data_IF_166129039243
#
_entry.id   IF_166129039243
#
_cell.length_a   1.000
_cell.length_b   1.000
_cell.length_c   1.000
_cell.angle_alpha   90.00
_cell.angle_beta   90.00
_cell.angle_gamma   90.00
#
_symmetry.space_group_name_H-M   'P 1'
#
loop_
_entity.id
_entity.type
_entity.pdbx_description
1 polymer ?
#
# COMPACT_ATOMS: atom_id res chain seq x y z
N UNK A 1 72.06 26.75 -5.81
CA UNK A 1 70.93 26.69 -6.64
C UNK A 1 70.82 24.89 -6.76
N UNK A 2 69.95 24.47 -7.15
CA UNK A 2 69.06 23.40 -6.76
C UNK A 2 68.12 22.61 -5.59
N UNK A 3 67.40 22.89 -4.86
CA UNK A 3 66.62 22.55 -4.28
C UNK A 3 65.89 20.83 -4.99
N UNK A 4 65.31 20.43 -3.79
CA UNK A 4 64.25 19.43 -4.35
C UNK A 4 64.31 18.49 -5.07
N UNK A 5 64.32 17.09 -4.93
CA UNK A 5 63.44 16.17 -5.57
C UNK A 5 63.12 14.70 -4.98
N UNK A 6 63.07 14.70 -3.19
CA UNK A 6 62.94 13.77 -2.13
C UNK A 6 61.91 13.35 -1.37
N UNK A 7 60.88 14.11 -1.60
CA UNK A 7 59.73 14.18 -1.08
C UNK A 7 58.01 13.81 -1.57
N UNK A 8 58.37 13.81 -3.29
CA UNK A 8 57.30 13.42 -3.79
C UNK A 8 56.76 11.83 -3.97
N UNK A 9 57.91 10.85 -3.62
CA UNK A 9 57.23 9.25 -4.01
C UNK A 9 56.45 8.87 -2.51
N UNK A 10 56.17 9.24 -1.58
CA UNK A 10 56.03 8.99 -0.36
C UNK A 10 54.98 9.14 0.01
N UNK A 11 54.06 10.71 -0.39
CA UNK A 11 53.27 10.93 -0.65
C UNK A 11 51.75 10.65 -1.25
N UNK A 12 52.16 10.12 -2.36
CA UNK A 12 51.44 9.14 -3.67
C UNK A 12 50.91 7.42 -2.60
N UNK A 13 51.93 7.21 -2.68
CA UNK A 13 51.11 5.71 -1.87
C UNK A 13 50.48 6.03 -0.50
N UNK A 14 49.59 7.11 0.00
CA UNK A 14 48.89 6.97 1.25
C UNK A 14 48.06 8.09 1.06
N UNK A 15 47.56 8.39 -0.11
CA UNK A 15 46.24 8.72 -0.93
C UNK A 15 45.25 7.73 -1.22
N UNK A 16 46.37 6.93 -1.72
CA UNK A 16 45.24 5.47 -2.14
C UNK A 16 44.59 4.76 -1.43
N UNK A 17 44.16 5.09 -0.15
CA UNK A 17 43.60 4.35 0.58
C UNK A 17 42.37 4.73 1.92
N UNK A 18 41.72 5.47 1.12
CA UNK A 18 40.47 6.01 2.13
C UNK A 18 39.42 6.27 0.73
N UNK A 19 39.38 5.19 -0.22
CA UNK A 19 37.40 4.78 -0.67
C UNK A 19 37.03 4.08 0.42
N UNK A 20 36.99 4.65 1.41
CA UNK A 20 35.27 4.34 1.67
C UNK A 20 34.10 3.91 0.98
N UNK A 21 34.68 2.94 0.59
CA UNK A 21 33.04 1.78 -0.28
C UNK A 21 32.32 1.53 0.97
N UNK A 22 31.14 2.60 0.42
CA UNK A 22 29.88 2.33 1.09
C UNK A 22 29.14 0.91 0.68
N UNK A 23 30.00 -0.06 1.72
CA UNK A 23 29.57 -1.36 1.17
C UNK A 23 27.85 -1.41 1.79
N UNK A 24 26.90 -1.94 1.21
CA UNK A 24 25.64 -2.40 1.00
C UNK A 24 25.43 -2.49 2.49
N UNK A 25 25.23 -2.18 3.65
CA UNK A 25 25.12 -3.18 4.88
C UNK A 25 23.70 -4.01 4.35
N UNK A 26 24.27 -5.25 4.19
CA UNK A 26 23.35 -7.10 3.84
C UNK A 26 22.52 -6.46 5.71
N UNK A 27 21.23 -6.09 5.21
CA UNK A 27 20.52 -6.22 6.72
C UNK A 27 20.51 -7.96 6.60
N UNK A 28 20.98 -8.44 7.37
CA UNK A 28 20.98 -10.12 7.42
C UNK A 28 19.27 -10.25 8.16
N UNK A 29 18.82 -11.13 7.82
CA UNK A 29 17.53 -11.75 8.41
C UNK A 29 17.80 -11.68 9.90
N UNK A 30 16.66 -11.48 10.99
CA UNK A 30 17.39 -10.79 12.51
C UNK A 30 17.26 -12.74 12.89
N UNK A 31 18.14 -13.12 13.39
CA UNK A 31 18.06 -13.87 13.88
C UNK A 31 16.50 -14.31 14.92
N UNK A 32 15.45 -14.78 14.43
CA UNK A 32 14.14 -15.01 15.15
C UNK A 32 14.15 -16.27 15.94
N UNK A 33 13.50 -16.18 17.16
CA UNK A 33 13.33 -17.79 17.81
C UNK A 33 12.03 -18.44 16.88
N UNK A 34 12.10 -19.42 16.86
CA UNK A 34 11.39 -20.31 15.96
C UNK A 34 9.67 -19.93 16.73
N UNK A 35 9.87 -20.24 17.84
CA UNK A 35 8.89 -19.84 18.64
C UNK A 35 7.67 -18.55 18.83
N UNK A 36 8.87 -17.19 18.20
CA UNK A 36 8.84 -16.35 18.14
C UNK A 36 8.05 -15.59 16.57
N UNK A 37 8.21 -17.18 15.83
CA UNK A 37 8.10 -16.31 14.20
C UNK A 37 6.65 -17.70 13.67
N UNK A 38 5.96 -16.86 12.97
CA UNK A 38 4.59 -17.24 12.31
C UNK A 38 5.47 -17.24 10.77
N UNK A 39 5.43 -18.42 10.12
CA UNK A 39 5.54 -18.61 8.53
C UNK A 39 4.21 -18.28 8.31
N UNK A 40 4.04 -17.37 7.01
CA UNK A 40 3.25 -17.32 5.88
C UNK A 40 3.27 -17.91 4.90
N UNK A 41 2.98 -19.62 4.60
CA UNK A 41 2.92 -20.16 3.64
C UNK A 41 1.62 -20.24 2.79
N UNK A 42 1.95 -20.02 1.12
CA UNK A 42 0.74 -20.25 0.25
C UNK A 42 1.09 -21.23 -0.37
N UNK A 43 0.23 -21.89 -1.35
CA UNK A 43 0.56 -23.23 -2.58
C UNK A 43 0.58 -22.15 -3.93
N UNK A 44 1.50 -20.85 -3.45
CA UNK A 44 1.86 -19.94 -4.69
C UNK A 44 3.28 -20.13 -4.98
N UNK A 45 3.63 -19.45 -6.17
CA UNK A 45 5.27 -19.26 -6.62
C UNK A 45 5.89 -18.60 -5.57
N UNK A 46 7.22 -18.74 -5.77
CA UNK A 46 8.51 -17.80 -5.01
C UNK A 46 8.01 -16.17 -5.35
N UNK A 47 7.66 -15.03 -4.65
CA UNK A 47 7.48 -14.02 -5.27
C UNK A 47 8.35 -13.43 -6.25
N UNK A 48 7.98 -13.18 -7.80
CA UNK A 48 8.70 -12.84 -8.69
C UNK A 48 10.02 -11.98 -8.70
N UNK A 49 9.78 -10.66 -7.79
CA UNK A 49 10.38 -9.59 -7.26
C UNK A 49 10.25 -9.27 -6.38
N UNK A 50 11.27 -9.67 -5.61
CA UNK A 50 10.94 -9.15 -3.69
C UNK A 50 11.43 -8.11 -3.18
N UNK A 51 11.76 -7.40 -4.11
CA UNK A 51 12.37 -6.19 -3.60
C UNK A 51 11.35 -5.00 -4.15
N UNK A 52 10.32 -5.48 -4.65
CA UNK A 52 8.69 -4.35 -5.23
C UNK A 52 7.81 -4.72 -4.50
N UNK A 53 7.56 -3.45 -3.47
CA UNK A 53 6.70 -3.11 -2.49
C UNK A 53 5.45 -2.45 -2.98
N UNK A 54 5.64 -2.00 -4.51
CA UNK A 54 4.31 -1.52 -5.21
C UNK A 54 3.29 -2.45 -5.31
N UNK A 55 2.06 -2.35 -4.91
CA UNK A 55 1.67 -4.01 -5.06
C UNK A 55 0.28 -3.12 -6.05
N UNK A 56 0.52 -1.77 -6.23
CA UNK A 56 -0.71 -1.23 -7.74
C UNK A 56 -0.10 -1.56 -9.25
N UNK A 57 1.09 -1.92 -9.29
CA UNK A 57 1.70 -2.35 -10.62
C UNK A 57 1.33 -3.68 -11.07
N UNK A 58 1.55 -4.46 -12.11
CA UNK A 58 1.34 -5.42 -12.87
C UNK A 58 2.83 -6.18 -12.17
N UNK A 59 2.21 -7.33 -12.26
CA UNK A 59 3.45 -8.45 -11.66
C UNK A 59 4.06 -8.23 -10.57
N UNK A 60 3.33 -8.17 -9.88
CA UNK A 60 3.36 -7.94 -7.69
C UNK A 60 2.10 -8.71 -7.51
N UNK A 61 2.84 -9.83 -6.19
CA UNK A 61 2.19 -10.45 -5.73
C UNK A 61 1.64 -10.14 -4.03
N UNK A 62 0.53 -10.78 -3.31
CA UNK A 62 0.87 -10.20 -2.04
C UNK A 62 -0.09 -11.33 -1.25
N UNK A 63 0.55 -12.57 -1.83
CA UNK A 63 0.24 -14.10 -1.63
C UNK A 63 0.64 -14.40 0.08
N UNK A 64 1.96 -14.44 -0.32
CA UNK A 64 3.08 -14.80 0.93
C UNK A 64 3.03 -13.82 1.88
N UNK A 65 1.63 -13.75 2.43
CA UNK A 65 2.06 -13.07 4.29
C UNK A 65 1.59 -11.58 4.41
N UNK A 66 2.09 -10.72 2.83
CA UNK A 66 2.00 -9.13 2.63
C UNK A 66 0.28 -9.02 3.23
N UNK A 67 -0.44 -9.57 2.58
CA UNK A 67 -1.91 -9.63 2.35
C UNK A 67 -2.47 -10.09 3.95
N UNK A 68 -1.64 -10.20 4.67
CA UNK A 68 -2.41 -11.10 5.87
C UNK A 68 -1.79 -10.19 7.05
N UNK A 69 -0.31 -9.00 6.87
CA UNK A 69 0.25 -8.55 7.60
C UNK A 69 0.77 -7.34 7.58
N UNK A 70 0.80 -6.69 6.26
CA UNK A 70 1.20 -5.37 5.64
C UNK A 70 0.43 -4.74 5.45
N UNK A 71 -1.23 -4.98 5.14
CA UNK A 71 -2.04 -3.87 4.99
C UNK A 71 -3.28 -4.53 5.63
N UNK A 72 -3.96 -3.29 6.22
CA UNK A 72 -5.26 -3.35 6.92
C UNK A 72 -6.52 -2.91 6.15
N UNK A 73 -7.48 -3.69 5.65
CA UNK A 73 -8.92 -3.45 4.51
C UNK A 73 -9.40 -2.42 5.47
N UNK A 74 -10.63 -1.91 4.89
CA UNK A 74 -11.55 -1.30 5.36
C UNK A 74 -12.36 -2.47 5.62
N UNK A 75 -12.95 -3.52 5.22
CA UNK A 75 -14.08 -4.23 6.18
C UNK A 75 -13.38 -5.64 5.13
N UNK A 76 -14.02 -6.61 6.21
CA UNK A 76 -13.95 -8.21 6.06
C UNK A 76 -14.87 -8.91 5.97
N UNK A 77 -15.24 -9.72 4.97
CA UNK A 77 -16.24 -10.54 4.83
C UNK A 77 -15.93 -11.76 5.84
N UNK A 78 -16.81 -11.77 6.97
CA UNK A 78 -16.97 -12.94 7.61
C UNK A 78 -17.47 -14.19 7.59
N UNK A 79 -16.75 -15.61 7.29
CA UNK A 79 -17.63 -16.28 6.26
C UNK A 79 -18.62 -17.49 7.53
N UNK A 80 -18.39 -17.48 8.97
CA UNK A 80 -19.11 -17.73 9.67
C UNK A 80 -20.51 -17.18 9.54
N UNK A 81 -20.08 -16.01 10.15
CA UNK A 81 -21.63 -15.33 10.10
C UNK A 81 -22.26 -14.55 8.94
N UNK A 82 -21.51 -14.73 7.85
CA UNK A 82 -21.84 -14.15 6.52
C UNK A 82 -22.26 -12.37 6.72
N UNK A 83 -21.48 -11.93 7.42
CA UNK A 83 -21.65 -10.57 7.73
C UNK A 83 -20.10 -9.84 7.37
N UNK A 84 -20.16 -8.60 6.78
CA UNK A 84 -19.23 -7.54 6.52
C UNK A 84 -18.85 -6.85 7.83
N UNK A 85 -17.22 -7.47 8.24
CA UNK A 85 -17.27 -6.96 9.83
C UNK A 85 -16.15 -5.42 9.23
N UNK A 86 -16.64 -4.62 10.21
CA UNK A 86 -15.56 -3.24 9.95
C UNK A 86 -13.95 -3.51 10.06
N UNK A 87 -13.33 -2.31 9.76
CA UNK A 87 -12.13 -2.66 9.99
C UNK A 87 -11.46 -1.19 9.67
N UNK A 88 -10.83 -0.68 8.86
CA UNK A 88 -10.48 1.02 9.19
C UNK A 88 -11.95 1.44 8.40
N UNK A 89 -13.22 1.10 8.08
CA UNK A 89 -13.90 1.66 7.98
C UNK A 89 -14.95 0.99 8.83
N UNK A 90 -15.36 2.08 9.32
CA UNK A 90 -16.93 1.41 10.38
C UNK A 90 -17.97 1.21 9.57
N UNK A 91 -18.56 2.16 8.75
CA UNK A 91 -19.64 1.76 7.46
C UNK A 91 -19.76 2.19 6.57
N UNK A 92 -20.45 1.19 5.41
CA UNK A 92 -19.99 2.42 4.10
C UNK A 92 -21.80 1.65 3.16
N UNK A 93 -22.55 2.66 3.84
CA UNK A 93 -23.90 2.87 3.58
C UNK A 93 -24.23 3.29 2.09
N UNK A 94 -25.31 2.94 1.29
CA UNK A 94 -25.99 3.36 0.03
C UNK A 94 -27.35 4.26 0.42
N UNK A 95 -27.33 4.94 -0.38
CA UNK A 95 -28.57 5.83 -0.61
C UNK A 95 -29.33 4.71 -1.34
N UNK A 96 -30.50 5.65 -1.05
CA UNK A 96 -31.87 4.55 -1.75
C UNK A 96 -31.62 3.98 -3.21
N UNK A 97 -31.13 4.86 -4.47
CA UNK A 97 -30.91 4.44 -5.42
C UNK A 97 -29.40 3.65 -5.48
N UNK A 98 -29.06 3.69 -4.61
CA UNK A 98 -27.97 2.05 -4.07
C UNK A 98 -26.51 3.26 -5.54
N UNK A 99 -26.31 4.43 -5.58
CA UNK A 99 -25.92 4.89 -6.68
C UNK A 99 -24.86 5.67 -5.89
N UNK A 100 -25.08 6.10 -4.28
CA UNK A 100 -24.36 6.97 -3.87
C UNK A 100 -24.09 6.58 -2.65
N UNK A 101 -22.70 6.32 -1.63
CA UNK A 101 -21.96 5.79 -0.87
C UNK A 101 -21.74 6.35 -0.28
N UNK A 102 -21.78 6.33 1.06
CA UNK A 102 -21.10 7.00 2.45
C UNK A 102 -20.26 6.08 3.53
N UNK A 103 -18.86 6.15 3.12
CA UNK A 103 -18.12 6.38 3.83
C UNK A 103 -17.54 5.96 5.11
N UNK A 104 -17.75 6.05 6.60
CA UNK A 104 -17.18 6.40 7.36
C UNK A 104 -15.70 6.07 8.10
N UNK A 105 -14.75 6.20 8.51
CA UNK A 105 -13.53 5.71 8.59
C UNK A 105 -13.39 5.74 10.30
N UNK A 106 -12.59 4.85 10.75
CA UNK A 106 -12.02 4.64 11.90
C UNK A 106 -11.15 6.17 12.56
N UNK A 107 -11.46 6.49 13.39
CA UNK A 107 -11.26 7.74 14.48
C UNK A 107 -9.72 7.34 14.62
N UNK A 108 -8.60 8.01 15.00
CA UNK A 108 -7.01 7.60 15.43
C UNK A 108 -6.40 7.04 14.91
N UNK A 109 -6.72 6.17 13.44
CA UNK A 109 -5.60 5.35 13.15
C UNK A 109 -4.44 6.08 12.62
N UNK A 110 -3.00 5.50 12.21
CA UNK A 110 -2.36 5.99 11.88
C UNK A 110 -0.92 5.03 11.02
N UNK A 111 -0.95 6.22 10.21
CA UNK A 111 0.39 5.01 9.07
C UNK A 111 1.53 4.89 9.96
N UNK A 112 2.39 3.61 9.67
CA UNK A 112 3.28 3.06 10.16
C UNK A 112 4.88 4.29 10.88
N UNK A 113 4.59 5.25 9.73
CA UNK A 113 5.54 6.26 9.94
C UNK A 113 4.94 7.62 11.11
N UNK A 114 3.81 7.55 11.83
CA UNK A 114 2.82 8.22 12.55
C UNK A 114 1.91 9.57 11.84
N UNK A 115 1.64 9.18 10.67
CA UNK A 115 0.99 10.11 9.62
C UNK A 115 -0.39 9.64 9.76
N UNK A 116 -1.52 10.84 10.33
CA UNK A 116 -2.85 10.53 10.07
C UNK A 116 -3.57 9.07 8.70
N UNK A 117 -3.82 8.05 9.76
CA UNK A 117 -4.98 7.84 8.16
C UNK A 117 -6.03 8.87 7.98
N UNK A 118 -6.42 9.02 7.08
CA UNK A 118 -8.05 9.29 6.94
C UNK A 118 -8.43 9.50 5.72
N UNK A 119 -9.60 10.26 5.23
CA UNK A 119 -10.46 10.61 3.98
C UNK A 119 -9.55 11.04 2.97
N UNK A 120 -8.48 11.85 3.10
CA UNK A 120 -7.87 12.18 1.80
C UNK A 120 -6.90 11.03 1.19
N UNK A 121 -6.02 10.60 2.05
CA UNK A 121 -6.04 8.81 1.56
C UNK A 121 -6.94 7.96 0.90
N UNK A 122 -8.20 7.48 1.35
CA UNK A 122 -8.95 7.16 0.30
C UNK A 122 -9.09 7.99 -0.81
N UNK A 123 -9.57 9.47 -0.92
CA UNK A 123 -9.81 10.21 -1.98
C UNK A 123 -8.51 10.25 -2.91
N UNK A 124 -7.66 10.51 -2.92
CA UNK A 124 -6.32 9.61 -3.17
C UNK A 124 -6.22 8.90 -4.10
N UNK A 125 -6.46 7.44 -3.09
CA UNK A 125 -6.32 6.30 -3.92
C UNK A 125 -7.22 6.29 -4.84
N UNK A 126 -8.07 6.83 -4.76
CA UNK A 126 -9.29 6.31 -5.69
C UNK A 126 -9.59 7.36 -7.00
N UNK A 127 -8.86 8.46 -7.06
CA UNK A 127 -8.78 9.30 -7.34
C UNK A 127 -7.52 9.02 -8.35
N UNK A 128 -6.30 8.39 -8.21
CA UNK A 128 -5.25 7.82 -8.87
C UNK A 128 -5.80 6.78 -9.60
N UNK A 129 -6.69 5.53 -9.58
CA UNK A 129 -7.25 4.51 -10.30
C UNK A 129 -8.23 4.86 -11.02
N UNK A 130 -8.62 6.44 -11.39
CA UNK A 130 -9.59 7.02 -12.11
C UNK A 130 -8.99 7.67 -13.10
N UNK A 131 -7.77 8.18 -12.73
CA UNK A 131 -6.70 9.16 -13.29
C UNK A 131 -5.74 8.11 -14.38
N UNK A 132 -5.84 7.14 -14.04
CA UNK A 132 -5.07 5.60 -14.89
C UNK A 132 -5.53 5.41 -15.94
N UNK A 133 -5.17 6.46 -17.20
CA UNK A 133 -5.80 6.33 -18.63
C UNK A 133 -5.37 4.63 -18.93
N UNK A 134 -4.14 4.25 -18.74
CA UNK A 134 -3.36 2.62 -19.27
C UNK A 134 -4.08 1.85 -18.88
N UNK A 135 -4.77 2.02 -17.47
CA UNK A 135 -5.79 0.81 -16.89
C UNK A 135 -4.77 -0.12 -16.54
N UNK A 136 -3.48 0.09 -16.09
CA UNK A 136 -2.34 -0.76 -15.68
C UNK A 136 -2.21 -0.92 -14.23
N UNK A 137 -2.88 -0.15 -13.58
CA UNK A 137 -2.78 0.13 -11.94
C UNK A 137 -4.23 -1.25 -11.32
N UNK A 138 -3.70 -2.02 -10.55
CA UNK A 138 -4.74 -2.93 -9.95
C UNK A 138 -5.98 -2.25 -9.92
N UNK A 139 -7.01 -2.77 -9.61
CA UNK A 139 -8.19 -2.15 -9.46
C UNK A 139 -9.13 -1.31 -10.33
N UNK A 140 -7.98 -0.02 -11.26
CA UNK A 140 -8.50 1.12 -12.00
C UNK A 140 -9.48 0.60 -12.76
N UNK A 141 -9.25 -1.05 -13.45
CA UNK A 141 -10.62 -0.90 -14.42
C UNK A 141 -11.81 -1.05 -13.60
N UNK A 142 -12.13 -1.81 -12.76
CA UNK A 142 -12.90 -1.88 -11.61
C UNK A 142 -13.42 -0.75 -11.01
N UNK A 143 -12.71 0.68 -10.71
CA UNK A 143 -12.91 1.67 -10.11
C UNK A 143 -13.08 2.70 -11.06
N UNK A 144 -12.65 2.47 -12.33
CA UNK A 144 -13.58 3.73 -13.70
C UNK A 144 -14.61 3.17 -14.06
N UNK A 145 -14.76 1.53 -14.29
CA UNK A 145 -16.39 1.10 -14.42
C UNK A 145 -17.07 1.55 -13.58
N UNK A 146 -16.89 1.30 -12.01
CA UNK A 146 -18.37 1.83 -11.26
C UNK A 146 -18.25 3.33 -11.08
N UNK A 147 -17.01 3.90 -10.51
CA UNK A 147 -16.94 5.05 -9.67
C UNK A 147 -17.40 6.26 -10.78
N UNK A 148 -18.15 7.64 -10.66
CA UNK A 148 -18.16 8.47 -11.47
C UNK A 148 -17.47 9.60 -10.89
N UNK A 149 -17.44 9.62 -9.44
CA UNK A 149 -16.89 10.80 -8.77
C UNK A 149 -16.38 10.28 -7.35
N UNK A 150 -15.47 10.40 -6.61
CA UNK A 150 -15.11 10.71 -5.00
C UNK A 150 -14.87 11.86 -4.41
N UNK A 151 -15.25 12.24 -3.02
CA UNK A 151 -15.37 13.04 -2.51
C UNK A 151 -15.38 13.48 -1.20
N UNK A 152 -14.09 13.87 -0.31
CA UNK A 152 -13.66 13.94 0.94
C UNK A 152 -15.17 14.98 1.57
N UNK A 153 -15.98 14.41 2.21
CA UNK A 153 -16.82 15.02 3.37
C UNK A 153 -16.39 15.53 4.34
N UNK A 154 -15.45 14.95 4.86
CA UNK A 154 -14.67 15.79 6.67
C UNK A 154 -13.87 14.80 6.48
N UNK A 155 -12.74 15.00 7.28
CA UNK A 155 -11.37 13.70 7.40
C UNK A 155 -11.46 12.19 8.04
N UNK A 156 -12.74 11.94 8.22
CA UNK A 156 -13.27 10.66 8.48
C UNK A 156 -14.46 9.95 7.61
N UNK A 157 -15.02 11.09 6.63
CA UNK A 157 -15.88 10.60 5.80
C UNK A 157 -15.76 10.93 4.42
N UNK A 158 -16.10 9.59 3.57
CA UNK A 158 -15.60 9.93 2.10
C UNK A 158 -17.07 9.83 1.14
N UNK A 159 -17.39 10.23 0.61
CA UNK A 159 -18.56 9.91 -0.55
C UNK A 159 -18.19 9.60 -2.03
N UNK A 160 -18.89 8.28 -2.52
CA UNK A 160 -18.91 7.70 -3.75
C UNK A 160 -20.03 8.26 -4.40
N UNK A 161 -19.98 8.37 -5.56
CA UNK A 161 -21.23 8.71 -6.54
C UNK A 161 -20.40 6.96 -7.60
N UNK A 162 -21.75 6.72 -8.04
CA UNK A 162 -21.54 5.77 -8.91
C UNK A 162 -22.19 6.12 -10.67
N UNK A 163 -21.67 5.32 -11.56
CA UNK A 163 -22.10 5.63 -12.49
C UNK A 163 -23.43 4.46 -12.96
N UNK A 164 -23.85 3.81 -12.25
CA UNK A 164 -24.95 3.02 -12.07
C UNK A 164 -25.05 2.47 -10.82
N UNK A 165 -26.58 2.22 -10.46
CA UNK A 165 -27.17 1.65 -9.06
C UNK A 165 -25.94 0.17 -8.64
N UNK A 166 -25.61 0.04 -7.96
CA UNK A 166 -24.90 -1.23 -7.48
C UNK A 166 -24.79 -1.87 -5.86
N UNK A 167 -25.96 -2.59 -5.74
CA UNK A 167 -26.48 -2.85 -4.22
C UNK A 167 -24.93 -4.02 -3.68
N UNK A 168 -23.77 -4.18 -4.26
CA UNK A 168 -23.19 -5.09 -3.79
C UNK A 168 -21.62 -4.70 -4.08
N UNK A 169 -21.41 -2.94 -4.16
CA UNK A 169 -20.17 -2.07 -4.14
C UNK A 169 -19.44 -2.49 -3.27
N UNK A 170 -19.29 -2.47 -2.03
CA UNK A 170 -18.30 -2.63 -0.75
C UNK A 170 -18.67 -3.86 -0.76
N UNK A 171 -18.75 -5.24 -0.79
CA UNK A 171 -19.03 -6.30 -0.85
C UNK A 171 -17.77 -6.70 -1.91
N UNK A 172 -18.07 -6.60 -2.77
CA UNK A 172 -16.97 -6.48 -4.07
C UNK A 172 -16.08 -6.01 -4.35
N UNK A 173 -15.69 -4.75 -3.65
CA UNK A 173 -14.36 -4.00 -4.09
C UNK A 173 -14.03 -3.52 -2.64
N UNK A 174 -14.39 -3.27 -1.83
CA UNK A 174 -14.09 -2.65 -0.41
C UNK A 174 -14.35 -3.59 0.59
N UNK A 175 -14.56 -4.61 0.76
CA UNK A 175 -14.55 -6.18 1.28
C UNK A 175 -13.33 -6.96 1.25
N UNK A 176 -12.81 -7.29 2.03
CA UNK A 176 -11.60 -8.48 1.78
C UNK A 176 -12.46 -10.11 2.12
N UNK A 177 -13.25 -10.67 0.95
CA UNK A 177 -13.32 -12.23 0.92
C UNK A 177 -12.54 -13.07 1.16
N UNK A 178 -11.88 -14.14 0.13
CA UNK A 178 -10.80 -14.80 0.56
C UNK A 178 -9.51 -14.22 0.61
N UNK A 179 -9.50 -12.98 -1.22
CA UNK A 179 -8.53 -12.17 -1.26
C UNK A 179 -9.20 -10.63 -1.71
N UNK A 180 -8.21 -9.83 -2.02
CA UNK A 180 -8.77 -8.40 -2.68
C UNK A 180 -9.60 -7.31 -1.61
N UNK A 181 -9.60 -6.27 -2.21
CA UNK A 181 -10.57 -5.13 -1.76
C UNK A 181 -9.00 -4.27 -2.50
N UNK A 182 -10.38 -3.03 -2.78
CA UNK A 182 -9.18 -1.74 -3.03
C UNK A 182 -7.99 -1.32 -1.92
N UNK A 183 -6.81 -1.09 -1.62
CA UNK A 183 -6.07 -1.06 -0.82
C UNK A 183 -5.62 0.39 -1.11
N UNK A 184 -5.84 1.01 -0.17
CA UNK A 184 -5.66 2.18 0.59
C UNK A 184 -4.64 2.54 0.43
N UNK A 185 -4.11 3.96 0.44
CA UNK A 185 -2.15 4.08 0.07
C UNK A 185 -2.34 5.27 0.60
N UNK A 186 -0.74 5.79 1.24
CA UNK A 186 -0.48 6.13 2.37
C UNK A 186 -0.47 7.82 1.48
N UNK A 187 -1.45 8.98 0.94
CA UNK A 187 -1.52 10.17 -0.10
C UNK A 187 0.04 10.71 0.28
N UNK A 188 0.34 11.01 1.46
CA UNK A 188 1.57 11.63 1.82
C UNK A 188 3.08 11.33 1.07
N UNK A 189 2.86 9.72 0.75
CA UNK A 189 3.72 9.42 0.81
C UNK A 189 4.46 9.16 -1.29
N UNK A 190 2.99 8.85 -1.74
CA UNK A 190 2.13 9.06 -3.35
C UNK A 190 2.33 10.26 -3.60
N UNK A 191 1.95 11.35 -3.31
CA UNK A 191 1.63 12.24 -4.01
C UNK A 191 3.14 13.20 -4.72
N UNK A 192 4.20 12.76 -4.52
CA UNK A 192 5.21 13.62 -5.38
C UNK A 192 4.91 13.96 -6.56
#
# INVERSE_FOLDING_TARGET
>A
MRRTMHINLVLILILLLASTAIQPTRVSAQDVAREDTVIFDIDDSAVPNPTNFNWMVPGTNRNQGAHQALWEPLFILNYETGKIQPWLGLSFEPNAAQDVWTLKLRDGVKWSDGEAFNADDVVFTIQLLLDDKTVTLGEAANMQQWISAVKKIDDLTVEFTLKTPNPRFQLDYFSVRIWGGVVILPEHVWKG
#
